data_IF_204434787991
#
_entry.id   IF_204434787991
#
_cell.length_a   1.000
_cell.length_b   1.000
_cell.length_c   1.000
_cell.angle_alpha   90.00
_cell.angle_beta   90.00
_cell.angle_gamma   90.00
#
_symmetry.space_group_name_H-M   'P 1'
#
loop_
_entity.id
_entity.type
_entity.pdbx_description
1 polymer ?
#
# COMPACT_ATOMS: atom_id res chain seq x y z
N UNK A 1 -0.74 -0.25 -21.82
CA UNK A 1 -0.63 -0.18 -23.50
C UNK A 1 0.05 -1.11 -24.04
N UNK A 2 1.38 -0.87 -23.74
CA UNK A 2 2.56 -1.84 -24.46
C UNK A 2 2.33 -3.55 -24.29
N UNK A 3 1.61 -3.76 -23.27
CA UNK A 3 1.48 -5.12 -23.03
C UNK A 3 0.03 -5.86 -23.84
N UNK A 4 -0.83 -4.75 -24.07
CA UNK A 4 -1.29 -4.99 -25.97
C UNK A 4 -0.98 -5.22 -27.08
N UNK A 5 -0.02 -3.78 -27.25
CA UNK A 5 0.48 -3.72 -28.62
C UNK A 5 1.36 -5.10 -28.88
N UNK A 6 2.35 -5.34 -28.13
CA UNK A 6 3.12 -6.50 -28.34
C UNK A 6 1.98 -8.04 -27.99
N UNK A 7 1.35 -7.83 -27.67
CA UNK A 7 -0.15 -9.87 -27.68
C UNK A 7 0.16 -10.55 -28.86
N UNK A 8 0.03 -9.81 -29.92
CA UNK A 8 -0.21 -10.31 -31.27
C UNK A 8 1.23 -11.11 -31.26
N UNK A 9 2.24 -10.47 -31.18
CA UNK A 9 3.28 -11.23 -31.52
C UNK A 9 4.02 -11.93 -29.95
N UNK A 10 3.46 -11.54 -28.80
CA UNK A 10 3.94 -12.92 -27.99
C UNK A 10 2.79 -14.25 -28.64
N UNK A 11 1.67 -13.80 -28.72
CA UNK A 11 0.79 -15.00 -28.82
C UNK A 11 1.12 -16.34 -30.12
N UNK A 12 1.90 -15.38 -30.91
CA UNK A 12 2.83 -16.22 -32.01
C UNK A 12 3.50 -17.22 -31.45
N UNK A 13 4.56 -17.20 -30.28
CA UNK A 13 5.20 -17.77 -29.54
C UNK A 13 4.60 -18.91 -28.45
N UNK A 14 3.90 -18.37 -28.11
CA UNK A 14 2.76 -19.00 -26.80
C UNK A 14 1.50 -18.52 -26.69
N UNK A 15 0.99 -19.48 -25.62
CA UNK A 15 -0.23 -19.13 -25.34
C UNK A 15 0.22 -18.04 -24.32
N UNK A 16 -0.61 -16.66 -24.48
CA UNK A 16 -0.32 -15.32 -23.94
C UNK A 16 -1.76 -14.59 -23.34
N UNK A 17 -1.92 -14.67 -22.14
CA UNK A 17 -2.89 -14.19 -21.03
C UNK A 17 -2.53 -12.62 -20.90
N UNK A 18 -3.15 -12.11 -20.68
CA UNK A 18 -3.64 -10.42 -20.54
C UNK A 18 -4.18 -10.64 -19.09
N UNK A 19 -3.31 -10.08 -17.89
CA UNK A 19 -4.20 -9.67 -16.68
C UNK A 19 -4.57 -8.29 -16.47
N UNK A 20 -5.78 -8.00 -16.73
CA UNK A 20 -6.72 -6.63 -16.38
C UNK A 20 -5.87 -5.73 -15.46
N UNK A 21 -5.47 -4.67 -15.86
CA UNK A 21 -5.38 -3.38 -14.92
C UNK A 21 -6.73 -3.01 -14.09
N UNK A 22 -7.97 -3.13 -14.48
CA UNK A 22 -9.15 -3.54 -13.30
C UNK A 22 -8.89 -4.04 -11.93
N UNK A 23 -7.81 -5.22 -12.10
CA UNK A 23 -7.79 -6.13 -10.71
C UNK A 23 -7.23 -5.33 -10.28
N UNK A 24 -7.55 -4.63 -8.75
CA UNK A 24 -7.02 -3.99 -8.06
C UNK A 24 -5.91 -4.73 -7.10
N UNK A 25 -6.81 -5.78 -6.34
CA UNK A 25 -6.36 -6.36 -5.68
C UNK A 25 -5.16 -7.57 -5.78
N UNK A 26 -3.74 -7.91 -5.25
CA UNK A 26 -2.99 -9.43 -5.71
C UNK A 26 -4.44 -10.21 -5.37
N UNK A 27 -5.24 -10.47 -4.36
CA UNK A 27 -6.15 -11.80 -4.71
C UNK A 27 -7.13 -11.62 -5.92
N UNK A 28 -7.64 -10.32 -6.52
CA UNK A 28 -8.08 -10.30 -7.89
C UNK A 28 -7.32 -10.97 -8.81
N UNK A 29 -5.98 -10.47 -8.92
CA UNK A 29 -5.19 -10.71 -9.87
C UNK A 29 -4.51 -12.93 -9.85
N UNK A 30 -4.77 -13.20 -8.53
CA UNK A 30 -4.44 -14.52 -8.00
C UNK A 30 -5.55 -15.08 -8.38
N UNK A 31 -6.68 -14.50 -8.18
CA UNK A 31 -7.96 -15.35 -8.66
C UNK A 31 -8.17 -15.67 -10.18
N UNK A 32 -8.02 -14.30 -10.86
CA UNK A 32 -8.03 -14.92 -12.21
C UNK A 32 -6.60 -15.65 -12.68
N UNK A 33 -5.63 -15.64 -12.47
CA UNK A 33 -4.61 -16.36 -12.52
C UNK A 33 -4.53 -18.10 -11.99
N UNK A 34 -4.96 -18.03 -10.71
CA UNK A 34 -5.03 -19.55 -10.24
C UNK A 34 -6.26 -20.03 -10.93
N UNK A 35 -7.52 -19.92 -10.97
CA UNK A 35 -8.64 -20.26 -12.01
C UNK A 35 -9.03 -19.88 -13.54
N UNK A 36 -8.92 -19.12 -13.71
CA UNK A 36 -9.50 -18.43 -14.88
C UNK A 36 -8.56 -18.98 -15.95
N UNK A 37 -7.42 -19.03 -15.81
CA UNK A 37 -6.01 -19.77 -16.70
C UNK A 37 -5.91 -21.08 -16.38
N UNK A 38 -5.10 -21.22 -15.04
CA UNK A 38 -4.66 -22.56 -14.78
C UNK A 38 -5.51 -23.50 -13.75
N UNK A 39 -6.95 -23.30 -13.69
CA UNK A 39 -7.48 -24.53 -13.13
C UNK A 39 -7.04 -24.95 -11.81
N UNK A 40 -6.67 -23.59 -10.91
CA UNK A 40 -6.05 -24.39 -9.69
C UNK A 40 -6.16 -23.79 -8.67
N UNK A 41 -7.75 -23.81 -8.77
CA UNK A 41 -9.02 -22.52 -7.86
C UNK A 41 -8.57 -23.33 -6.01
N UNK A 42 -8.20 -24.61 -5.91
CA UNK A 42 -7.62 -25.38 -5.03
C UNK A 42 -6.12 -24.19 -3.89
N UNK A 43 -5.76 -24.04 -4.66
CA UNK A 43 -4.18 -23.77 -4.41
C UNK A 43 -4.59 -22.70 -4.15
N UNK A 44 -5.48 -21.74 -4.83
CA UNK A 44 -5.98 -20.06 -4.69
C UNK A 44 -6.45 -20.30 -3.51
N UNK A 45 -7.60 -20.72 -3.14
CA UNK A 45 -8.26 -20.90 -1.92
C UNK A 45 -7.22 -21.66 -0.74
N UNK A 46 -6.09 -22.03 -0.81
CA UNK A 46 -5.06 -22.49 0.39
C UNK A 46 -4.41 -21.27 0.50
N UNK A 47 -3.93 -20.85 -0.75
CA UNK A 47 -3.47 -19.04 -0.23
C UNK A 47 -4.20 -18.23 0.18
N UNK A 48 -5.23 -18.14 0.29
CA UNK A 48 -6.29 -17.10 0.53
C UNK A 48 -6.89 -17.35 2.21
N UNK A 49 -6.83 -18.56 2.28
CA UNK A 49 -6.82 -19.41 3.75
C UNK A 49 -6.00 -18.86 4.69
N UNK A 50 -4.86 -18.92 4.03
CA UNK A 50 -3.36 -18.96 4.80
C UNK A 50 -3.18 -17.70 5.23
N UNK A 51 -3.81 -16.54 4.23
CA UNK A 51 -3.71 -14.95 4.14
C UNK A 51 -4.61 -14.47 5.71
N UNK A 52 -6.22 -15.07 5.31
CA UNK A 52 -7.00 -14.82 6.36
C UNK A 52 -6.91 -14.82 7.97
N UNK A 53 -6.02 -16.03 7.92
CA UNK A 53 -5.54 -16.70 9.19
C UNK A 53 -4.24 -16.08 9.95
N UNK A 54 -3.55 -15.31 9.03
CA UNK A 54 -2.69 -15.11 9.40
C UNK A 54 -2.56 -13.08 9.52
N UNK A 55 -3.74 -12.81 8.91
CA UNK A 55 -4.01 -11.31 9.10
C UNK A 55 -4.97 -11.91 10.98
N UNK A 56 -5.78 -12.39 11.21
CA UNK A 56 -6.43 -12.67 12.73
C UNK A 56 -5.53 -12.80 13.30
N UNK A 57 -4.19 -13.62 13.52
CA UNK A 57 -2.77 -13.82 14.24
C UNK A 57 -2.43 -12.72 14.52
N UNK A 58 -2.32 -11.67 13.79
CA UNK A 58 -1.63 -10.25 13.63
C UNK A 58 -2.42 -9.30 14.14
N UNK A 59 -3.69 -9.23 13.76
CA UNK A 59 -4.63 -8.65 15.01
C UNK A 59 -4.90 -8.99 16.41
N UNK A 60 -4.52 -9.80 16.48
CA UNK A 60 -4.44 -10.39 18.28
C UNK A 60 -3.00 -10.17 18.70
N UNK A 61 -2.44 -10.18 17.96
CA UNK A 61 -1.00 -9.81 18.20
C UNK A 61 -0.42 -8.69 18.61
N UNK A 62 -1.06 -7.92 18.31
CA UNK A 62 -0.62 -5.96 18.11
C UNK A 62 -1.54 -5.20 18.68
N UNK A 63 -1.00 -4.28 19.21
CA UNK A 63 -1.21 -2.88 19.67
C UNK A 63 -1.18 -2.15 18.70
N UNK A 64 -2.40 -1.76 18.29
CA UNK A 64 -2.39 -0.17 16.98
C UNK A 64 -2.61 1.03 18.00
N UNK A 65 -1.54 2.13 17.80
CA UNK A 65 -1.22 3.35 18.65
C UNK A 65 -2.14 3.95 18.59
N UNK A 66 -2.47 4.58 17.35
CA UNK A 66 -3.28 5.88 17.19
C UNK A 66 -4.06 5.23 16.01
N UNK A 67 -5.10 5.99 15.79
CA UNK A 67 -5.73 6.07 14.29
C UNK A 67 -6.64 6.94 14.25
N UNK A 68 -6.91 7.46 12.80
CA UNK A 68 -6.56 6.56 11.79
C UNK A 68 -5.56 6.99 11.15
N UNK A 69 -4.67 6.11 10.06
CA UNK A 69 -3.48 6.69 9.35
C UNK A 69 -3.17 7.45 8.24
N UNK A 70 -2.14 7.93 7.81
CA UNK A 70 -1.87 8.26 6.82
C UNK A 70 -0.62 8.05 6.16
N UNK A 71 -0.47 7.73 5.16
CA UNK A 71 0.51 6.82 4.42
C UNK A 71 1.48 8.29 3.96
N UNK A 72 2.15 8.39 4.15
CA UNK A 72 3.13 9.49 3.15
C UNK A 72 4.46 8.36 2.33
N UNK A 73 4.50 8.39 0.91
CA UNK A 73 5.17 7.81 -0.01
C UNK A 73 5.98 9.38 -0.82
N UNK A 74 7.30 8.54 -0.36
CA UNK A 74 8.85 9.13 -1.38
C UNK A 74 9.09 9.10 -2.26
N UNK A 75 9.09 9.84 -3.52
CA UNK A 75 10.22 8.97 -4.95
C UNK A 75 11.48 9.35 -4.29
N UNK A 76 12.23 8.80 -5.38
CA UNK A 76 14.24 9.06 -4.65
C UNK A 76 14.36 10.70 -4.76
N UNK A 77 13.72 11.68 -5.10
CA UNK A 77 14.10 12.97 -5.26
C UNK A 77 13.35 14.05 -4.09
N UNK A 78 12.42 12.64 -3.09
CA UNK A 78 11.84 13.65 -2.33
C UNK A 78 10.19 13.80 -2.55
N UNK A 79 10.13 13.63 -3.25
CA UNK A 79 8.17 14.41 -4.11
C UNK A 79 7.38 13.64 -3.10
N UNK A 80 6.34 14.24 -2.92
CA UNK A 80 5.68 13.29 -1.44
C UNK A 80 4.33 13.02 -2.53
N UNK A 81 3.81 11.50 -1.89
CA UNK A 81 2.63 10.93 -2.83
C UNK A 81 1.98 10.82 -1.16
N UNK A 82 0.86 11.02 -1.55
CA UNK A 82 -0.23 9.82 -0.47
C UNK A 82 -0.57 8.78 -1.26
N UNK A 83 -1.76 8.09 -0.39
CA UNK A 83 -2.27 6.95 -0.48
C UNK A 83 -3.74 7.14 -0.40
N UNK A 84 -4.78 6.86 -1.57
CA UNK A 84 -6.09 6.93 -0.88
C UNK A 84 -6.52 5.22 -0.11
N UNK A 85 -7.65 5.96 0.54
CA UNK A 85 -7.62 4.77 1.90
C UNK A 85 -8.53 3.56 1.20
N UNK A 86 -8.64 3.74 -0.03
CA UNK A 86 -9.58 2.35 -0.76
C UNK A 86 -8.01 1.21 -1.53
N UNK A 87 -7.04 2.06 -1.14
CA UNK A 87 -5.92 1.53 -2.25
C UNK A 87 -5.42 0.56 -0.85
N UNK A 88 -4.94 -0.74 -2.37
CA UNK A 88 -4.40 -2.39 -1.37
C UNK A 88 -3.45 -2.13 0.11
N UNK A 89 -2.42 -1.34 -0.25
CA UNK A 89 -1.74 -1.09 1.28
C UNK A 89 -2.83 -0.44 2.53
N UNK A 90 -3.37 0.17 2.00
CA UNK A 90 -4.61 0.79 3.28
C UNK A 90 -5.46 0.31 4.21
N UNK A 91 -6.13 -0.94 2.89
CA UNK A 91 -6.69 -1.76 3.06
C UNK A 91 -6.44 -3.34 3.88
N UNK A 92 -5.49 -3.73 3.63
CA UNK A 92 -4.39 -4.82 4.47
C UNK A 92 -3.92 -4.14 5.50
N UNK A 93 -3.66 -2.96 5.85
CA UNK A 93 -3.61 -2.62 7.61
C UNK A 93 -4.77 -2.64 8.38
N UNK A 94 -5.85 -2.21 7.56
CA UNK A 94 -7.27 -2.20 7.93
C UNK A 94 -7.54 -3.44 8.23
N UNK A 95 -7.13 -4.43 7.44
CA UNK A 95 -7.75 -5.79 8.50
C UNK A 95 -7.14 -6.14 9.50
N UNK A 96 -6.27 -5.45 9.68
CA UNK A 96 -5.17 -5.72 11.31
C UNK A 96 -5.66 -4.24 12.03
N UNK A 97 -6.65 -3.43 11.88
CA UNK A 97 -7.00 -2.47 12.51
C UNK A 97 -6.32 -1.16 12.49
N UNK A 98 -5.41 -0.70 11.70
CA UNK A 98 -4.85 0.68 11.36
C UNK A 98 -6.14 1.11 10.45
N UNK A 99 -6.72 1.93 10.79
CA UNK A 99 -8.19 2.35 10.08
C UNK A 99 -7.37 3.49 9.40
N UNK A 100 -7.52 3.36 7.85
CA UNK A 100 -6.99 4.54 7.02
C UNK A 100 -7.88 5.55 7.42
N UNK A 101 -6.99 7.00 7.45
CA UNK A 101 -7.06 8.30 6.76
C UNK A 101 -8.23 8.41 5.61
N UNK A 102 -9.42 9.07 5.71
CA UNK A 102 -10.15 9.04 4.57
C UNK A 102 -9.58 10.42 3.76
N UNK A 103 -8.69 10.15 2.87
CA UNK A 103 -8.17 11.41 2.14
C UNK A 103 -8.65 11.93 0.95
N UNK A 104 -9.40 11.05 -0.02
CA UNK A 104 -9.96 10.92 -0.84
C UNK A 104 -11.02 11.44 -0.71
N UNK A 105 -12.09 11.33 0.34
CA UNK A 105 -13.59 11.48 0.64
C UNK A 105 -13.17 13.14 1.82
N UNK A 106 -12.56 13.59 2.14
CA UNK A 106 -11.70 14.89 2.63
C UNK A 106 -11.48 16.09 1.99
N UNK A 107 -10.68 15.41 0.43
CA UNK A 107 -9.99 15.76 -0.70
C UNK A 107 -10.80 15.61 -2.14
N UNK A 108 -12.02 15.60 -2.16
CA UNK A 108 -12.92 15.46 -3.36
C UNK A 108 -12.18 16.41 -4.56
N UNK A 109 -11.34 17.16 -4.66
CA UNK A 109 -10.99 17.40 -5.54
C UNK A 109 -9.17 17.19 -6.04
N UNK A 110 -8.98 16.34 -5.08
CA UNK A 110 -7.84 15.98 -6.10
C UNK A 110 -7.72 14.79 -7.06
N UNK A 111 -7.37 14.74 -8.13
CA UNK A 111 -7.02 13.81 -9.03
C UNK A 111 -6.03 12.93 -8.60
N UNK A 112 -6.91 11.27 -8.67
CA UNK A 112 -5.72 10.42 -8.57
C UNK A 112 -5.80 9.82 -9.85
N UNK A 113 -4.11 10.27 -9.98
CA UNK A 113 -3.49 10.22 -11.59
C UNK A 113 -3.47 8.44 -11.90
N UNK A 114 -2.73 7.97 -12.37
CA UNK A 114 -2.98 6.93 -13.19
C UNK A 114 -4.18 5.57 -13.25
N UNK A 115 -3.36 4.35 -12.16
CA UNK A 115 -4.02 3.19 -11.33
C UNK A 115 -4.65 3.38 -10.34
N UNK A 116 -4.92 5.01 -9.72
CA UNK A 116 -5.19 5.56 -8.72
C UNK A 116 -5.29 4.76 -7.22
N UNK A 117 -3.81 4.58 -7.22
CA UNK A 117 -3.35 3.55 -6.02
C UNK A 117 -2.02 4.75 -5.27
N UNK A 118 -1.81 5.73 -6.34
CA UNK A 118 -1.34 6.80 -5.16
C UNK A 118 -1.35 8.01 -6.39
N UNK A 119 -1.09 9.53 -5.37
CA UNK A 119 -0.98 11.33 -6.04
C UNK A 119 -0.62 12.06 -5.00
N UNK A 120 0.17 12.41 -6.07
CA UNK A 120 1.51 13.36 -5.77
C UNK A 120 1.04 14.37 -4.67
N UNK A 121 1.52 15.47 -3.84
CA UNK A 121 1.25 16.35 -3.15
C UNK A 121 2.06 17.53 -3.60
N UNK A 122 1.67 18.79 -3.88
CA UNK A 122 2.88 20.03 -3.62
C UNK A 122 3.38 19.81 -1.65
N UNK A 123 4.24 20.73 -1.82
CA UNK A 123 4.66 20.85 -0.48
C UNK A 123 3.64 21.35 0.27
N UNK A 124 2.66 22.32 -0.21
CA UNK A 124 1.39 22.94 0.69
C UNK A 124 0.36 22.26 0.88
N UNK A 125 0.40 21.18 0.26
CA UNK A 125 -0.70 19.68 0.18
C UNK A 125 -0.68 19.18 1.64
N UNK A 126 1.18 19.01 2.03
CA UNK A 126 1.45 17.84 2.51
C UNK A 126 0.36 18.17 4.24
N UNK A 127 0.69 19.34 4.73
CA UNK A 127 -0.17 19.51 5.59
C UNK A 127 -1.89 19.43 5.63
N UNK A 128 -2.32 19.40 4.60
CA UNK A 128 -3.75 19.50 4.51
C UNK A 128 -4.17 17.75 4.08
N UNK A 129 -3.43 17.20 4.03
CA UNK A 129 -3.51 15.66 3.88
C UNK A 129 -3.01 14.92 5.03
N UNK A 130 -1.84 15.37 5.31
CA UNK A 130 -1.21 14.73 6.47
C UNK A 130 -1.81 15.03 7.96
N UNK A 131 -3.02 14.72 8.11
CA UNK A 131 -3.70 15.29 9.72
C UNK A 131 -3.68 14.17 10.45
N UNK A 132 -3.62 12.74 10.46
CA UNK A 132 -4.13 11.64 11.10
C UNK A 132 -2.87 11.91 12.37
N UNK A 133 -2.90 11.20 13.42
CA UNK A 133 -2.60 11.19 14.30
C UNK A 133 -1.14 10.16 14.21
N UNK A 134 -1.14 9.55 13.52
CA UNK A 134 -0.19 8.57 12.86
C UNK A 134 0.14 8.55 11.53
N UNK A 135 1.60 8.43 11.26
CA UNK A 135 2.09 8.30 9.81
C UNK A 135 2.88 7.05 9.59
N UNK A 136 2.38 6.25 8.38
CA UNK A 136 3.31 5.38 8.04
C UNK A 136 4.01 5.87 6.96
N UNK A 137 5.52 5.95 6.91
CA UNK A 137 6.44 6.49 5.79
C UNK A 137 7.38 5.82 5.23
N UNK A 138 7.15 5.85 3.98
CA UNK A 138 8.20 5.03 3.22
C UNK A 138 8.46 5.57 2.04
N UNK A 139 9.35 4.93 1.32
CA UNK A 139 9.81 5.91 -0.45
C UNK A 139 9.79 4.54 -1.58
N UNK A 140 9.09 4.94 -2.61
CA UNK A 140 9.26 4.13 -4.16
C UNK A 140 10.80 3.56 -4.01
N UNK A 141 11.65 3.65 -3.13
CA UNK A 141 12.94 3.06 -3.55
C UNK A 141 13.36 2.48 -1.91
N UNK A 142 14.49 2.16 -2.14
CA UNK A 142 14.95 1.58 -0.99
C UNK A 142 15.61 2.71 -0.28
N UNK A 143 15.69 3.01 0.89
CA UNK A 143 16.32 4.15 2.11
C UNK A 143 15.69 5.48 1.57
N UNK A 144 14.51 5.98 1.13
CA UNK A 144 14.07 7.09 0.69
C UNK A 144 13.05 8.19 1.55
N UNK A 145 13.18 7.29 2.88
CA UNK A 145 12.04 8.09 3.39
C UNK A 145 11.91 7.83 5.28
N UNK A 146 13.49 7.73 5.42
CA UNK A 146 13.66 7.81 6.90
C UNK A 146 13.13 8.70 7.98
N UNK A 147 12.43 8.17 9.03
CA UNK A 147 11.28 8.92 9.86
C UNK A 147 12.05 10.27 10.69
N UNK A 148 13.19 9.48 11.03
CA UNK A 148 14.10 10.50 12.05
C UNK A 148 14.58 11.79 11.23
N UNK A 149 15.32 11.35 10.07
CA UNK A 149 15.56 12.47 8.81
C UNK A 149 14.44 13.57 8.73
N UNK A 150 13.10 12.60 7.85
CA UNK A 150 11.95 13.59 7.79
C UNK A 150 11.84 14.60 9.29
N UNK A 151 11.63 14.32 10.39
CA UNK A 151 11.30 15.16 11.35
C UNK A 151 12.30 16.14 11.27
N UNK A 152 13.50 16.19 10.58
CA UNK A 152 14.37 17.99 10.48
C UNK A 152 13.95 18.45 9.48
N UNK A 153 13.01 18.02 8.95
CA UNK A 153 12.28 19.16 7.77
C UNK A 153 11.31 19.84 8.34
N UNK A 154 11.16 21.27 7.90
CA UNK A 154 10.09 21.83 8.24
C UNK A 154 9.08 21.29 7.88
N UNK A 155 8.80 21.25 6.58
CA UNK A 155 7.53 20.59 6.00
C UNK A 155 6.95 19.46 6.83
N UNK A 156 7.64 18.72 7.53
CA UNK A 156 7.07 17.58 7.92
C UNK A 156 7.00 17.28 9.73
N UNK A 157 7.88 17.90 10.38
CA UNK A 157 8.38 18.54 11.65
C UNK A 157 6.64 18.97 12.60
N UNK A 158 6.24 19.85 12.10
CA UNK A 158 4.88 20.23 12.52
C UNK A 158 3.68 19.56 12.20
N UNK A 159 3.95 18.65 11.65
CA UNK A 159 2.54 17.29 11.64
C UNK A 159 2.20 16.45 12.46
N UNK A 160 1.02 16.64 13.25
CA UNK A 160 0.70 16.34 14.45
C UNK A 160 1.11 14.68 14.56
N UNK A 161 1.44 13.45 13.71
CA UNK A 161 2.23 13.25 13.78
C UNK A 161 3.64 12.62 14.40
N UNK A 162 4.11 13.73 13.74
CA UNK A 162 5.83 13.96 13.84
C UNK A 162 5.76 14.41 15.38
N UNK A 163 4.86 15.45 15.64
CA UNK A 163 4.70 15.96 16.83
C UNK A 163 4.84 15.01 18.44
N UNK A 164 3.34 13.65 17.67
CA UNK A 164 3.22 13.07 19.02
C UNK A 164 4.60 11.75 18.61
N UNK A 165 5.51 11.77 17.85
CA UNK A 165 6.52 11.00 17.48
C UNK A 165 5.96 8.95 17.39
N UNK A 166 3.95 8.98 16.59
CA UNK A 166 4.08 8.24 15.64
C UNK A 166 3.99 8.09 14.56
N UNK A 167 5.61 8.52 13.48
CA UNK A 167 5.98 7.97 12.46
C UNK A 167 6.44 7.00 12.71
N UNK A 168 5.74 5.52 11.81
CA UNK A 168 6.41 4.40 11.20
C UNK A 168 6.98 4.25 10.25
N UNK A 169 7.95 3.70 9.68
CA UNK A 169 8.81 3.27 8.36
C UNK A 169 7.82 1.97 8.05
N UNK A 170 7.65 1.78 6.92
CA UNK A 170 7.20 0.92 6.09
C UNK A 170 7.98 0.38 4.91
N UNK A 171 9.05 -0.76 4.60
CA UNK A 171 9.69 -1.28 3.20
C UNK A 171 9.50 -0.91 2.23
N UNK A 172 10.37 -0.43 1.46
CA UNK A 172 9.87 0.22 0.02
C UNK A 172 8.80 -0.82 -0.96
N UNK A 173 8.90 -1.79 -0.72
CA UNK A 173 8.27 -3.11 -1.41
C UNK A 173 6.78 -3.17 -0.09
N UNK A 174 6.11 -2.52 0.63
CA UNK A 174 4.92 -2.74 0.84
C UNK A 174 4.03 -1.73 0.08
N UNK A 175 4.05 -0.87 -0.58
CA UNK A 175 3.41 -0.13 -1.69
C UNK A 175 3.10 -1.45 -2.81
N UNK A 176 3.45 -2.05 -3.26
CA UNK A 176 2.41 -2.60 -4.63
C UNK A 176 3.33 -4.33 -4.13
N UNK A 177 2.48 -4.88 -2.71
CA UNK A 177 3.05 -6.50 -2.34
C UNK A 177 2.14 -7.28 -3.07
N UNK A 178 2.50 -7.83 -3.53
CA UNK A 178 1.94 -9.40 -3.91
C UNK A 178 1.76 -10.27 -2.87
N UNK A 179 1.43 -11.21 -3.03
CA UNK A 179 0.67 -12.67 -1.93
C UNK A 179 1.88 -12.85 -1.23
N UNK A 180 3.19 -12.90 -1.63
CA UNK A 180 4.67 -13.04 -0.93
C UNK A 180 4.80 -11.81 0.27
N UNK A 181 5.00 -11.02 -0.56
CA UNK A 181 5.33 -9.57 0.04
C UNK A 181 4.14 -8.70 1.21
N UNK A 182 2.89 -9.60 0.91
CA UNK A 182 1.65 -8.91 1.69
C UNK A 182 2.10 -10.02 2.58
N UNK A 183 2.65 -10.86 2.74
CA UNK A 183 2.52 -12.10 4.05
C UNK A 183 3.84 -11.20 4.93
N UNK A 184 5.10 -10.97 4.53
CA UNK A 184 6.04 -10.23 4.64
C UNK A 184 5.56 -9.27 5.16
N UNK A 185 4.84 -8.68 4.98
CA UNK A 185 4.43 -7.16 5.16
C UNK A 185 3.34 -7.37 6.79
N UNK A 186 2.68 -8.29 6.70
CA UNK A 186 2.07 -8.81 8.02
C UNK A 186 2.93 -9.45 9.50
N UNK A 187 4.26 -10.05 8.95
CA UNK A 187 5.10 -10.27 9.86
C UNK A 187 5.47 -8.47 10.29
N UNK A 188 6.22 -7.82 9.19
CA UNK A 188 6.98 -6.75 9.85
C UNK A 188 5.75 -5.75 10.47
N UNK A 189 4.64 -5.68 10.04
CA UNK A 189 3.63 -5.23 11.13
C UNK A 189 3.77 -5.59 12.49
N UNK A 190 3.28 -7.51 12.91
CA UNK A 190 3.58 -7.62 13.88
C UNK A 190 4.74 -7.35 14.85
N UNK A 191 6.19 -7.45 14.04
CA UNK A 191 7.12 -7.14 15.05
C UNK A 191 7.12 -5.79 15.54
N UNK A 192 6.55 -4.76 14.40
CA UNK A 192 6.62 -3.16 14.98
C UNK A 192 5.39 -3.16 16.20
N UNK A 193 5.04 -3.66 15.72
CA UNK A 193 3.52 -3.40 17.18
C UNK A 193 2.94 -4.29 18.16
N UNK A 194 3.47 -6.16 18.12
CA UNK A 194 3.32 -6.35 18.82
C UNK A 194 3.89 -6.26 20.72
#
# INVERSE_FOLDING_TARGET
MQAVESYDRLTEIAPTVIVSNALLTWQDQLGFIADDVLGQTEKEQELLTAYDTKVAEVAEAITVPATPVNYLVLTADGTPYSLPESSALPQTLAAVGFEPAPVIADNPDFEVYGTGDSFELSTEQVSQVFTAPMIFAFSFVDGGADPATLAGDPVYAGLPAFQSGQVHDLPYWAYRADYIRTMDLLDNIQQQFA
#
